data_IF_001403983535
#
_entry.id   IF_001403983535
#
_cell.length_a   1.000
_cell.length_b   1.000
_cell.length_c   1.000
_cell.angle_alpha   90.00
_cell.angle_beta   90.00
_cell.angle_gamma   90.00
#
_symmetry.space_group_name_H-M   'P 1'
#
loop_
_entity.id
_entity.type
_entity.pdbx_description
1 polymer ?
#
# COMPACT_ATOMS: atom_id res chain seq x y z
N UNK A 1 9.87 19.78 2.09
CA UNK A 1 9.42 18.83 2.94
C UNK A 1 9.35 19.66 3.99
N UNK A 2 10.52 20.26 4.34
CA UNK A 2 10.60 20.67 5.77
C UNK A 2 9.31 22.15 6.19
N UNK A 3 8.65 21.99 5.00
CA UNK A 3 7.58 23.49 5.31
C UNK A 3 6.41 22.78 6.78
N UNK A 4 6.23 21.87 6.35
CA UNK A 4 5.31 21.26 8.00
C UNK A 4 6.07 21.53 8.92
N UNK A 5 6.88 21.04 9.18
CA UNK A 5 7.85 20.98 10.17
C UNK A 5 8.41 22.74 11.24
N UNK A 6 8.30 23.52 10.13
CA UNK A 6 8.29 24.89 10.32
C UNK A 6 6.99 25.56 11.04
N UNK A 7 6.02 24.81 10.18
CA UNK A 7 4.39 25.54 10.52
C UNK A 7 4.25 25.10 12.03
N UNK A 8 4.75 23.51 12.71
CA UNK A 8 4.68 22.84 13.73
C UNK A 8 5.79 24.13 14.60
N UNK A 9 6.65 24.82 14.41
CA UNK A 9 7.35 25.68 15.20
C UNK A 9 8.84 24.59 15.43
N UNK A 10 9.11 23.61 14.53
CA UNK A 10 10.01 23.06 14.64
C UNK A 10 11.51 24.04 14.54
N UNK A 11 12.43 23.73 14.77
CA UNK A 11 13.44 24.93 14.48
C UNK A 11 14.31 24.57 13.33
N UNK A 12 15.23 25.09 12.65
CA UNK A 12 15.39 25.27 10.98
C UNK A 12 16.54 24.21 11.03
N UNK A 13 17.15 23.65 11.87
CA UNK A 13 18.55 22.32 12.23
C UNK A 13 17.74 21.13 12.14
N UNK A 14 16.81 21.24 13.40
CA UNK A 14 16.11 20.01 13.14
C UNK A 14 14.78 19.70 12.25
N UNK A 15 14.36 20.60 11.40
CA UNK A 15 13.49 20.47 10.65
C UNK A 15 14.07 19.61 9.33
N UNK A 16 14.99 20.03 9.04
CA UNK A 16 16.51 19.86 7.74
C UNK A 16 16.87 18.25 8.17
N UNK A 17 16.41 18.02 9.61
CA UNK A 17 17.65 16.64 9.78
C UNK A 17 16.12 15.59 9.25
N UNK A 18 14.88 15.96 9.75
CA UNK A 18 13.81 15.40 9.99
C UNK A 18 13.69 14.80 8.59
N UNK A 19 13.39 16.44 8.03
CA UNK A 19 13.29 15.71 6.44
C UNK A 19 15.01 15.16 5.48
N UNK A 20 15.53 15.33 5.64
CA UNK A 20 16.53 14.85 5.01
C UNK A 20 16.36 13.16 4.76
N UNK A 21 16.22 12.80 6.74
CA UNK A 21 15.66 11.25 6.67
C UNK A 21 14.47 10.78 5.43
N UNK A 22 13.34 11.42 6.11
CA UNK A 22 12.50 11.07 4.83
C UNK A 22 12.64 11.36 3.58
N UNK A 23 13.26 12.48 3.13
CA UNK A 23 13.91 12.61 1.94
C UNK A 23 14.82 11.14 1.12
N UNK A 24 15.84 10.34 1.73
CA UNK A 24 16.52 9.28 1.86
C UNK A 24 15.40 8.17 1.65
N UNK A 25 14.51 7.55 2.67
CA UNK A 25 13.62 6.43 2.93
C UNK A 25 12.97 6.86 1.63
N UNK A 26 12.37 7.57 1.09
CA UNK A 26 11.21 7.62 -0.10
C UNK A 26 12.61 7.35 -1.46
N UNK A 27 13.64 7.35 -1.37
CA UNK A 27 14.86 6.95 -2.13
C UNK A 27 14.86 8.31 -2.74
N UNK A 28 14.64 9.44 -2.72
CA UNK A 28 15.58 10.90 -3.32
C UNK A 28 16.51 11.37 -2.93
N UNK A 29 17.49 10.32 -2.29
CA UNK A 29 18.44 10.84 -1.55
C UNK A 29 19.49 11.58 -3.36
N UNK A 30 19.96 12.64 -2.83
CA UNK A 30 21.08 13.40 -3.93
C UNK A 30 20.00 14.72 -4.61
N UNK A 31 18.69 14.56 -4.38
CA UNK A 31 17.73 15.68 -4.56
C UNK A 31 17.16 16.01 -3.88
N UNK A 32 17.83 16.63 -2.76
CA UNK A 32 17.11 17.69 -1.31
C UNK A 32 17.19 19.03 -2.26
N UNK A 33 17.93 19.39 -3.73
CA UNK A 33 18.02 20.82 -3.50
C UNK A 33 17.34 21.22 -4.70
N UNK A 34 16.74 20.24 -5.20
CA UNK A 34 15.84 20.28 -6.56
C UNK A 34 14.86 20.98 -6.04
N UNK A 35 14.34 21.60 -7.29
CA UNK A 35 13.16 22.27 -7.33
C UNK A 35 11.75 21.44 -7.94
N UNK A 36 10.88 21.25 -7.51
CA UNK A 36 10.04 20.70 -8.34
C UNK A 36 9.72 20.27 -9.87
N UNK A 37 9.55 21.40 -10.61
CA UNK A 37 9.80 21.01 -11.61
C UNK A 37 10.86 20.34 -12.76
N UNK A 38 12.08 20.44 -12.05
CA UNK A 38 13.52 18.99 -12.04
C UNK A 38 12.60 18.04 -12.10
N UNK A 39 11.94 17.50 -11.15
CA UNK A 39 11.84 16.16 -10.76
C UNK A 39 10.42 15.65 -11.68
N UNK A 40 10.68 14.35 -11.88
CA UNK A 40 9.20 13.62 -12.42
C UNK A 40 8.18 13.49 -11.94
N UNK A 41 7.07 13.22 -12.43
CA UNK A 41 6.07 12.63 -11.71
C UNK A 41 6.28 11.84 -10.51
N UNK A 42 6.57 10.86 -10.44
CA UNK A 42 7.19 9.96 -9.45
C UNK A 42 7.77 10.30 -8.26
N UNK A 43 8.66 11.31 -8.62
CA UNK A 43 9.43 11.76 -7.72
C UNK A 43 8.75 12.55 -6.99
N UNK A 44 8.28 13.70 -7.72
CA UNK A 44 7.12 14.90 -6.94
C UNK A 44 5.89 13.83 -6.30
N UNK A 45 5.83 12.79 -6.37
CA UNK A 45 4.71 12.32 -5.33
C UNK A 45 5.59 11.57 -3.98
N UNK A 46 6.81 11.40 -4.29
CA UNK A 46 7.57 10.81 -3.24
C UNK A 46 8.14 11.95 -2.45
N UNK A 47 7.94 13.21 -2.98
CA UNK A 47 8.16 14.36 -2.26
C UNK A 47 7.25 14.64 -0.96
N UNK A 48 5.47 14.50 -2.00
CA UNK A 48 4.27 14.54 -1.08
C UNK A 48 4.52 13.64 -0.52
N UNK A 49 4.73 12.16 -0.20
CA UNK A 49 4.66 11.33 1.02
C UNK A 49 5.89 11.36 1.78
N UNK A 50 6.92 11.87 1.93
CA UNK A 50 8.34 13.10 2.59
C UNK A 50 7.63 13.86 3.53
N UNK A 51 6.80 14.54 2.72
CA UNK A 51 6.43 15.59 3.29
C UNK A 51 5.67 15.33 4.78
N UNK A 52 4.42 14.38 4.26
CA UNK A 52 3.29 14.13 5.44
C UNK A 52 3.88 13.53 6.23
N UNK A 53 4.59 12.45 5.83
CA UNK A 53 5.53 11.85 6.91
C UNK A 53 6.56 12.14 7.66
N UNK A 54 6.63 13.67 7.49
CA UNK A 54 7.96 14.37 8.17
C UNK A 54 6.97 15.04 9.59
N UNK A 55 5.93 15.07 9.05
CA UNK A 55 5.33 15.98 10.26
C UNK A 55 4.62 15.20 11.50
N UNK A 56 5.35 13.60 11.52
CA UNK A 56 5.14 12.69 12.29
C UNK A 56 3.18 12.86 13.03
N UNK A 57 2.84 12.87 12.10
CA UNK A 57 1.08 12.51 12.53
C UNK A 57 1.07 11.04 12.83
N UNK A 58 -0.01 10.67 13.74
CA UNK A 58 -0.54 9.48 13.90
C UNK A 58 -1.33 9.01 12.90
N UNK A 59 -2.26 9.35 12.25
CA UNK A 59 -2.86 9.20 11.14
C UNK A 59 -2.42 9.70 10.08
N UNK A 60 -2.26 9.37 8.80
CA UNK A 60 -2.07 9.84 7.13
C UNK A 60 -3.46 9.58 6.55
N UNK A 61 -4.12 10.65 5.78
CA UNK A 61 -4.72 10.55 4.88
C UNK A 61 -4.12 10.95 3.90
N UNK A 62 -5.02 9.73 2.80
CA UNK A 62 -4.03 9.50 1.34
C UNK A 62 -5.30 9.48 0.42
N UNK A 63 -5.29 10.59 -0.63
CA UNK A 63 -6.74 10.82 -1.12
C UNK A 63 -6.11 10.39 -2.69
N UNK A 64 -6.12 9.42 -2.81
CA UNK A 64 -6.59 9.42 -4.83
C UNK A 64 -4.50 9.30 -4.92
N UNK A 65 -3.87 9.01 -3.69
CA UNK A 65 -1.98 9.31 -4.23
C UNK A 65 -1.27 8.68 -5.09
N UNK A 66 -2.05 7.73 -5.64
CA UNK A 66 -1.28 6.78 -7.04
C UNK A 66 -1.69 7.20 -8.44
N UNK A 67 -3.03 7.62 -8.53
CA UNK A 67 -3.75 7.39 -9.49
C UNK A 67 -3.37 8.20 -10.53
N UNK A 68 -3.01 9.13 -10.39
CA UNK A 68 -1.76 9.89 -11.75
C UNK A 68 -0.77 9.58 -12.35
N UNK A 69 0.29 8.18 -11.52
CA UNK A 69 1.13 7.54 -11.87
C UNK A 69 0.75 6.63 -12.80
N UNK A 70 1.82 6.25 -13.89
CA UNK A 70 1.89 4.99 -14.63
C UNK A 70 2.01 3.96 -13.98
N UNK A 71 1.88 2.40 -14.24
CA UNK A 71 1.90 1.35 -13.59
C UNK A 71 2.89 0.96 -12.83
N UNK A 72 3.97 1.34 -13.73
CA UNK A 72 5.46 1.03 -12.91
C UNK A 72 5.76 1.34 -11.65
N UNK A 73 5.94 2.97 -11.91
CA UNK A 73 6.13 4.04 -10.64
C UNK A 73 4.67 3.31 -9.70
N UNK A 74 3.81 3.56 -10.00
CA UNK A 74 2.23 3.21 -9.36
C UNK A 74 2.83 1.80 -8.36
N UNK A 75 3.25 0.79 -8.70
CA UNK A 75 4.03 -0.35 -7.76
C UNK A 75 4.97 0.06 -7.29
N UNK A 76 5.77 0.49 -7.32
CA UNK A 76 7.05 0.98 -6.46
C UNK A 76 6.80 1.79 -5.50
N UNK A 77 5.74 2.88 -5.53
CA UNK A 77 5.31 4.00 -4.59
C UNK A 77 4.45 3.35 -3.68
N UNK A 78 3.73 2.16 -3.61
CA UNK A 78 2.76 1.12 -3.36
C UNK A 78 4.07 0.24 -2.24
N UNK A 79 4.92 -0.10 -3.03
CA UNK A 79 6.62 -1.38 -1.96
C UNK A 79 6.69 -0.53 -1.37
N UNK A 80 7.32 0.84 -1.20
CA UNK A 80 7.36 2.31 -0.78
C UNK A 80 6.93 2.39 0.73
N UNK A 81 5.23 1.99 0.06
CA UNK A 81 4.65 2.87 1.50
C UNK A 81 4.44 1.58 2.07
N UNK A 82 4.25 0.22 1.92
CA UNK A 82 4.31 -0.77 3.09
C UNK A 82 5.84 -1.04 3.48
N UNK A 83 6.69 -0.72 2.76
CA UNK A 83 8.18 -0.72 3.53
C UNK A 83 8.04 0.33 4.63
N UNK A 84 7.37 1.15 5.26
CA UNK A 84 7.68 2.22 5.42
C UNK A 84 6.57 2.33 6.54
N UNK A 85 4.85 1.24 5.98
CA UNK A 85 4.29 1.00 7.26
C UNK A 85 4.78 0.30 8.14
N UNK A 86 5.44 -0.90 7.88
CA UNK A 86 5.91 -2.16 8.88
C UNK A 86 6.92 -1.40 9.17
N UNK A 87 7.52 -0.47 9.30
CA UNK A 87 8.31 0.61 10.18
C UNK A 87 7.73 1.02 11.07
N UNK A 88 7.04 2.00 10.80
CA UNK A 88 6.19 3.33 11.49
C UNK A 88 4.48 2.89 12.17
N UNK A 89 4.15 1.96 12.21
CA UNK A 89 2.93 1.30 12.70
C UNK A 89 1.76 2.47 12.72
N UNK A 90 1.71 3.15 11.63
CA UNK A 90 0.94 4.52 11.87
C UNK A 90 -0.31 4.07 11.35
N UNK A 91 -1.60 4.65 11.57
CA UNK A 91 -2.76 4.45 10.78
C UNK A 91 -2.65 4.97 9.61
N UNK A 92 -2.97 4.49 8.47
CA UNK A 92 -3.55 5.02 6.80
C UNK A 92 -4.73 5.10 6.53
N UNK A 93 -5.44 5.80 6.36
CA UNK A 93 -6.85 5.79 5.87
C UNK A 93 -6.28 6.13 4.24
N UNK A 94 -6.50 5.45 3.42
CA UNK A 94 -6.03 5.24 1.83
C UNK A 94 -6.88 5.02 1.29
N UNK A 95 -7.71 6.42 0.27
CA UNK A 95 -8.90 6.45 -0.38
C UNK A 95 -8.66 6.30 -1.82
N UNK A 96 -9.21 4.93 -2.73
CA UNK A 96 -8.86 4.69 -4.30
C UNK A 96 -10.06 4.25 -4.74
N UNK A 97 -10.15 4.26 -5.94
CA UNK A 97 -11.15 3.66 -6.79
C UNK A 97 -10.70 2.58 -7.35
N UNK A 98 -9.35 2.24 -7.24
CA UNK A 98 -8.50 1.11 -7.72
C UNK A 98 -8.77 -0.30 -7.04
N UNK A 99 -9.74 -0.74 -6.54
CA UNK A 99 -9.73 -2.49 -5.73
C UNK A 99 -8.30 -3.11 -5.89
N UNK A 100 -7.54 -3.44 -6.83
CA UNK A 100 -6.29 -3.95 -6.73
C UNK A 100 -5.25 -3.29 -5.92
N UNK A 101 -5.09 -2.00 -5.69
CA UNK A 101 -4.75 -1.11 -4.61
C UNK A 101 -5.20 -1.51 -3.55
N UNK A 102 -6.27 -1.42 -3.14
CA UNK A 102 -6.88 -1.44 -1.91
C UNK A 102 -6.60 -2.96 -1.51
N UNK A 103 -6.86 -4.01 -1.97
CA UNK A 103 -6.46 -5.12 -1.92
C UNK A 103 -4.80 -5.41 -1.12
N UNK A 104 -3.82 -4.28 -2.17
CA UNK A 104 -2.34 -5.07 -1.92
C UNK A 104 -2.04 -4.51 -0.65
N UNK A 105 -2.89 -2.90 -0.12
CA UNK A 105 -2.51 -1.85 1.16
C UNK A 105 -2.96 -2.13 1.66
N UNK A 106 -4.69 -2.45 1.65
CA UNK A 106 -5.20 -2.36 3.11
C UNK A 106 -5.53 -3.83 4.05
N UNK A 107 -5.21 -3.34 5.00
CA UNK A 107 -5.75 -4.59 6.09
C UNK A 107 -7.13 -4.51 6.49
N UNK A 108 -8.02 -3.44 6.33
CA UNK A 108 -8.77 -3.52 6.39
C UNK A 108 -9.86 -2.59 5.05
N UNK A 109 -10.30 -3.24 4.58
CA UNK A 109 -11.34 -2.49 3.40
C UNK A 109 -12.60 -2.56 3.21
N UNK A 110 -12.97 -1.08 3.03
CA UNK A 110 -14.41 -0.73 3.31
C UNK A 110 -15.00 -0.17 1.85
N UNK A 111 -16.01 -0.67 1.10
CA UNK A 111 -16.52 -0.45 -0.01
C UNK A 111 -17.22 0.77 0.29
N UNK A 112 -17.68 1.58 -0.74
CA UNK A 112 -18.56 2.82 -0.31
C UNK A 112 -19.22 2.77 -2.02
N UNK A 113 -20.63 3.23 -1.58
CA UNK A 113 -21.52 3.86 -2.96
C UNK A 113 -22.23 4.77 -2.33
N UNK A 114 -22.94 5.38 -2.99
CA UNK A 114 -23.75 6.33 -2.73
C UNK A 114 -23.60 7.41 -1.41
N UNK A 115 -22.46 7.61 -1.13
CA UNK A 115 -22.25 7.84 0.63
C UNK A 115 -22.67 7.11 1.35
N UNK A 116 -22.44 5.84 0.94
CA UNK A 116 -23.19 4.63 2.83
C UNK A 116 -21.58 3.23 2.34
N UNK A 117 -21.06 3.05 3.69
CA UNK A 117 -20.66 1.80 3.62
C UNK A 117 -21.30 0.53 3.49
N UNK A 118 -20.81 -0.01 2.20
CA UNK A 118 -21.90 -1.49 2.05
C UNK A 118 -21.12 -2.65 2.57
N UNK A 119 -19.90 -2.64 2.46
CA UNK A 119 -19.57 -3.80 3.31
C UNK A 119 -17.92 -3.11 3.86
N UNK A 120 -17.67 -3.51 4.57
CA UNK A 120 -16.12 -3.66 5.37
C UNK A 120 -15.55 -4.74 5.54
N UNK A 121 -14.31 -5.26 6.02
CA UNK A 121 -13.55 -6.66 6.25
C UNK A 121 -11.95 -6.49 5.51
N UNK A 122 -11.47 -7.26 6.45
CA UNK A 122 -10.34 -7.36 5.08
C UNK A 122 -10.41 -7.92 3.93
N UNK A 123 -9.37 -8.32 2.62
CA UNK A 123 -9.85 -8.20 1.56
C UNK A 123 -10.28 -9.76 1.34
N UNK A 124 -10.01 -10.86 2.20
CA UNK A 124 -9.93 -12.35 2.16
C UNK A 124 -11.53 -12.41 2.29
N UNK A 125 -12.05 -11.42 3.33
CA UNK A 125 -13.76 -11.63 3.53
C UNK A 125 -14.41 -10.95 2.27
N UNK A 126 -14.15 -9.97 1.85
CA UNK A 126 -14.80 -9.02 0.44
C UNK A 126 -15.25 -9.72 -0.48
N UNK A 127 -13.89 -10.51 -0.71
CA UNK A 127 -13.79 -11.57 -1.84
C UNK A 127 -14.76 -12.79 -1.65
N UNK A 128 -14.86 -13.88 -0.23
CA UNK A 128 -15.30 -14.88 -0.26
C UNK A 128 -16.86 -14.90 0.00
N UNK A 129 -17.01 -13.88 0.53
CA UNK A 129 -18.04 -13.11 1.11
C UNK A 129 -19.00 -11.43 0.55
N UNK A 130 -19.09 -11.57 -0.54
CA UNK A 130 -19.56 -10.16 -1.15
C UNK A 130 -20.80 -9.85 -0.42
N UNK A 131 -21.56 -9.09 -0.09
CA UNK A 131 -22.66 -8.63 0.79
C UNK A 131 -23.79 -8.39 -0.33
N UNK A 132 -23.61 -7.97 -1.45
CA UNK A 132 -24.52 -7.90 -2.72
C UNK A 132 -23.78 -8.32 -4.03
N UNK A 133 -24.61 -8.14 -4.75
CA UNK A 133 -24.52 -8.58 -5.96
C UNK A 133 -23.56 -6.94 -7.05
N UNK A 134 -23.69 -5.82 -6.80
CA UNK A 134 -22.41 -4.97 -6.44
C UNK A 134 -21.31 -5.13 -6.44
N UNK A 135 -20.91 -5.41 -4.78
CA UNK A 135 -19.78 -5.90 -4.16
C UNK A 135 -19.16 -6.90 -5.45
N UNK A 136 -20.27 -7.77 -5.37
CA UNK A 136 -19.81 -9.17 -6.39
C UNK A 136 -19.39 -8.82 -7.65
N UNK A 137 -20.01 -7.84 -8.64
CA UNK A 137 -19.87 -7.13 -9.89
C UNK A 137 -18.08 -6.42 -9.59
N UNK A 138 -18.22 -6.08 -8.93
CA UNK A 138 -16.78 -5.10 -8.61
C UNK A 138 -15.77 -6.14 -8.13
N UNK A 139 -15.54 -7.05 -8.08
CA UNK A 139 -14.74 -7.90 -7.49
C UNK A 139 -14.01 -9.13 -8.42
N UNK A 140 -15.75 -9.07 -9.07
CA UNK A 140 -15.10 -10.23 -10.67
C UNK A 140 -14.27 -10.42 -11.46
N UNK A 141 -13.47 -9.01 -11.65
CA UNK A 141 -12.34 -9.35 -12.65
C UNK A 141 -11.12 -9.60 -11.64
N UNK A 142 -10.87 -9.35 -10.48
CA UNK A 142 -9.57 -9.56 -9.85
C UNK A 142 -9.03 -10.84 -9.96
N UNK A 143 -7.62 -11.30 -10.10
CA UNK A 143 -7.53 -11.80 -9.83
C UNK A 143 -7.02 -12.42 -8.36
N UNK A 144 -7.92 -13.69 -8.11
CA UNK A 144 -8.60 -14.25 -6.30
C UNK A 144 -6.97 -14.86 -5.71
N UNK A 145 -6.09 -15.42 -6.76
CA UNK A 145 -4.78 -15.84 -6.24
C UNK A 145 -4.13 -15.18 -5.94
N UNK A 146 -3.99 -14.21 -6.08
CA UNK A 146 -3.08 -13.27 -5.54
C UNK A 146 -3.49 -12.72 -3.99
N UNK A 147 -4.81 -13.01 -3.55
CA UNK A 147 -4.92 -12.74 -2.34
C UNK A 147 -5.54 -13.49 -1.21
N UNK A 148 -6.31 -14.46 -1.94
CA UNK A 148 -6.30 -15.86 -1.56
C UNK A 148 -5.58 -16.64 -0.93
N UNK A 149 -5.07 -16.82 0.50
CA UNK A 149 -4.23 -17.58 1.25
C UNK A 149 -4.93 -19.55 1.17
N UNK A 150 -3.89 -20.66 0.17
CA UNK A 150 -4.46 -21.71 0.21
C UNK A 150 -5.44 -22.10 1.14
N UNK A 151 -5.14 -21.60 2.55
CA UNK A 151 -5.87 -22.07 3.70
C UNK A 151 -7.06 -21.55 4.10
N UNK A 152 -7.50 -20.61 3.23
CA UNK A 152 -8.65 -19.91 3.18
C UNK A 152 -9.79 -20.70 2.79
N UNK A 153 -9.08 -21.26 1.58
CA UNK A 153 -9.90 -22.15 0.44
C UNK A 153 -10.00 -23.49 0.64
N UNK A 154 -9.43 -23.94 1.43
CA UNK A 154 -9.59 -25.64 1.88
C UNK A 154 -10.60 -25.58 3.06
N UNK A 155 -11.51 -26.41 2.58
CA UNK A 155 -12.60 -26.97 3.42
C UNK A 155 -12.18 -27.84 4.50
N UNK A 156 -12.62 -27.35 6.02
CA UNK A 156 -12.16 -28.17 6.60
C UNK A 156 -12.44 -29.77 6.51
N UNK A 157 -11.85 -30.91 5.63
CA UNK A 157 -12.57 -31.71 5.85
C UNK A 157 -11.92 -32.72 6.63
N UNK A 158 -12.99 -32.91 8.27
CA UNK A 158 -11.91 -33.44 8.92
C UNK A 158 -11.01 -35.31 8.77
N UNK A 159 -11.59 -35.84 7.49
CA UNK A 159 -10.95 -37.05 6.94
C UNK A 159 -9.78 -36.83 5.97
N UNK A 160 -9.23 -35.65 5.79
CA UNK A 160 -7.83 -35.43 4.73
C UNK A 160 -6.79 -35.47 6.02
N UNK A 161 -6.07 -37.32 5.37
CA UNK A 161 -5.14 -37.42 6.41
C UNK A 161 -3.93 -36.25 5.57
N UNK A 162 -3.19 -35.37 6.04
CA UNK A 162 -2.23 -34.55 5.18
C UNK A 162 -1.01 -35.53 4.66
N UNK A 163 -1.24 -36.01 3.53
CA UNK A 163 0.07 -36.61 2.85
C UNK A 163 1.07 -35.57 2.44
N UNK A 164 2.08 -35.62 3.30
CA UNK A 164 3.33 -34.84 3.39
C UNK A 164 4.11 -35.29 1.93
N UNK A 165 4.28 -34.37 0.80
CA UNK A 165 4.89 -34.79 -0.40
C UNK A 165 6.29 -33.97 0.29
N UNK A 166 7.20 -34.86 0.83
CA UNK A 166 8.63 -34.64 1.15
C UNK A 166 9.69 -34.30 -0.21
N UNK A 167 9.30 -34.34 -1.23
CA UNK A 167 10.31 -34.45 -2.54
C UNK A 167 9.98 -33.84 -3.83
N UNK A 168 9.94 -32.74 -3.68
CA UNK A 168 10.03 -32.31 -5.36
C UNK A 168 11.81 -31.93 -5.09
N UNK A 169 12.35 -32.90 -6.03
CA UNK A 169 13.82 -32.87 -6.12
C UNK A 169 13.65 -31.46 -7.40
N UNK A 170 14.09 -30.74 -7.58
CA UNK A 170 14.42 -29.96 -8.91
C UNK A 170 15.43 -30.57 -9.51
N UNK A 171 14.50 -31.27 -10.88
CA UNK A 171 15.91 -31.79 -12.23
C UNK A 171 16.39 -30.39 -12.49
N UNK A 172 18.11 -30.76 -11.61
CA UNK A 172 18.94 -30.09 -12.63
C UNK A 172 19.15 -30.52 -14.12
N UNK A 173 18.95 -29.37 -15.13
CA UNK A 173 19.38 -30.26 -16.10
C UNK A 173 20.57 -29.61 -16.55
N UNK A 174 21.80 -30.17 -16.55
CA UNK A 174 22.87 -29.87 -17.01
C UNK A 174 22.71 -30.02 -18.47
N UNK A 175 23.38 -28.92 -19.68
CA UNK A 175 23.91 -29.21 -20.92
C UNK A 175 24.86 -27.99 -20.48
#
# INVERSE_FOLDING_TARGET
VAYGLSIQGINKEEALTRSNKWIESVGLAGFENHYPSQLSGGMQQRVGLARALATDADILLMDEAFSALDPLIRSDMQDVLLSLQEQLHKTIIFITHDLDEALKLGDDIAILRDGAVIQSGTAEKIILHPADDYVTDFIKDINKARVLKVTSVMAKDKNIKAVSYTHLRAHETRV
#
